data_IF_185852345455
#
_entry.id   IF_185852345455
#
_cell.length_a   1.000
_cell.length_b   1.000
_cell.length_c   1.000
_cell.angle_alpha   90.00
_cell.angle_beta   90.00
_cell.angle_gamma   90.00
#
_symmetry.space_group_name_H-M   'P 1'
#
loop_
_entity.id
_entity.type
_entity.pdbx_description
1 polymer ?
#
# COMPACT_ATOMS: atom_id res chain seq x y z
N UNK A 1 2.24 39.43 -10.06
CA UNK A 1 3.23 38.49 -10.03
C UNK A 1 2.19 37.31 -9.79
N UNK A 2 1.29 37.03 -10.28
CA UNK A 2 0.58 35.40 -10.39
C UNK A 2 1.02 34.01 -9.63
N UNK A 3 0.14 34.12 -8.80
CA UNK A 3 0.90 32.93 -7.97
C UNK A 3 0.71 31.59 -9.12
N UNK A 4 1.22 31.30 -9.52
CA UNK A 4 1.29 29.37 -9.75
C UNK A 4 1.35 28.59 -9.41
N UNK A 5 0.38 28.24 -9.68
CA UNK A 5 0.01 27.04 -8.74
C UNK A 5 0.07 25.87 -9.23
N UNK A 6 1.18 24.93 -8.83
CA UNK A 6 1.44 23.59 -9.55
C UNK A 6 0.62 22.27 -8.93
N UNK A 7 0.48 21.29 -9.78
CA UNK A 7 -0.27 20.25 -9.52
C UNK A 7 1.01 19.49 -9.00
N UNK A 8 0.84 18.70 -7.39
CA UNK A 8 1.55 18.14 -6.32
C UNK A 8 1.12 16.64 -6.81
N UNK A 9 1.50 15.49 -7.73
CA UNK A 9 1.37 14.36 -7.74
C UNK A 9 1.62 13.54 -6.85
N UNK A 10 0.93 12.62 -6.21
CA UNK A 10 1.63 12.30 -4.41
C UNK A 10 1.70 10.73 -4.79
N UNK A 11 2.84 10.38 -5.40
CA UNK A 11 3.10 8.78 -5.91
C UNK A 11 3.74 8.31 -4.39
N UNK A 12 3.30 6.89 -4.63
CA UNK A 12 3.15 6.20 -3.01
C UNK A 12 4.70 5.77 -3.04
N UNK A 13 4.79 5.24 -2.13
CA UNK A 13 6.23 4.27 -2.07
C UNK A 13 5.90 2.88 -1.40
N UNK A 14 5.99 2.03 -2.15
CA UNK A 14 6.29 0.45 -1.28
C UNK A 14 6.46 0.42 0.05
N UNK A 15 5.40 -0.34 0.58
CA UNK A 15 4.83 -0.71 1.91
C UNK A 15 6.41 -1.70 2.36
N UNK A 16 7.53 -0.79 3.35
CA UNK A 16 8.15 -1.84 3.99
C UNK A 16 8.04 -2.65 5.10
N UNK A 17 8.46 -3.91 4.73
CA UNK A 17 8.74 -5.36 5.88
C UNK A 17 8.70 -4.59 7.65
N UNK A 18 8.15 -4.56 8.50
CA UNK A 18 8.71 -4.24 9.70
C UNK A 18 9.07 -5.46 10.26
N UNK A 19 10.04 -5.79 11.25
CA UNK A 19 9.97 -6.62 12.20
C UNK A 19 9.64 -6.50 13.30
N UNK A 20 8.86 -7.68 13.97
CA UNK A 20 8.46 -7.47 15.55
C UNK A 20 9.44 -7.68 16.93
N UNK A 21 10.30 -6.61 16.86
CA UNK A 21 10.80 -6.00 18.22
C UNK A 21 10.56 -7.17 19.41
N UNK A 22 11.10 -7.67 20.49
CA UNK A 22 11.00 -8.45 21.23
C UNK A 22 9.87 -8.02 22.48
N UNK A 23 9.91 -6.52 22.99
CA UNK A 23 9.23 -5.83 23.40
C UNK A 23 7.55 -5.72 23.19
N UNK A 24 7.30 -5.79 21.44
CA UNK A 24 5.77 -5.35 20.93
C UNK A 24 5.85 -7.01 20.63
N UNK A 25 6.05 -8.03 20.71
CA UNK A 25 5.92 -9.78 20.68
C UNK A 25 5.56 -10.12 22.02
N UNK A 26 5.91 -9.87 22.94
CA UNK A 26 5.98 -10.46 24.22
C UNK A 26 5.62 -9.63 25.52
N UNK A 27 5.49 -8.04 25.04
CA UNK A 27 4.77 -7.40 26.36
C UNK A 27 3.18 -6.89 26.23
N UNK A 28 3.04 -7.54 25.54
CA UNK A 28 0.89 -7.69 25.86
C UNK A 28 0.47 -5.96 24.75
N UNK A 29 1.26 -5.96 24.05
CA UNK A 29 1.29 -4.35 23.39
C UNK A 29 0.07 -4.58 22.05
N UNK A 30 -0.92 -3.74 22.13
CA UNK A 30 -1.80 -4.05 21.23
C UNK A 30 -1.65 -3.60 20.02
N UNK A 31 -2.15 -4.17 18.76
CA UNK A 31 -2.08 -3.41 17.32
C UNK A 31 -3.50 -3.01 17.05
N UNK A 32 -3.06 -1.65 17.19
CA UNK A 32 -4.42 -0.64 16.50
C UNK A 32 -4.41 -0.69 14.35
N UNK A 33 -5.38 -0.89 14.28
CA UNK A 33 -5.99 -0.93 12.68
C UNK A 33 -7.04 0.12 12.94
N UNK A 34 -6.73 1.02 12.27
CA UNK A 34 -7.67 1.89 11.83
C UNK A 34 -7.93 2.15 10.36
N UNK A 35 -9.50 1.01 9.98
CA UNK A 35 -9.63 0.62 8.77
C UNK A 35 -10.44 1.51 7.73
N UNK A 36 -9.99 2.52 7.69
CA UNK A 36 -10.17 3.81 6.96
C UNK A 36 -10.40 3.28 5.46
N UNK A 37 -11.45 4.00 4.76
CA UNK A 37 -11.98 3.71 3.25
C UNK A 37 -10.66 4.59 2.15
N UNK A 38 -9.95 5.31 2.95
CA UNK A 38 -9.20 6.39 1.84
C UNK A 38 -7.98 5.54 2.40
N UNK A 39 -7.41 5.43 3.87
CA UNK A 39 -6.38 4.72 4.25
C UNK A 39 -6.49 3.92 5.10
N UNK A 40 -5.97 2.59 5.49
CA UNK A 40 -5.65 1.68 6.53
C UNK A 40 -4.11 2.21 7.26
N UNK A 41 -4.66 2.82 8.23
CA UNK A 41 -3.07 2.99 9.16
C UNK A 41 -3.08 1.45 10.39
N UNK A 42 -1.65 1.56 10.35
CA UNK A 42 -1.38 0.02 11.56
C UNK A 42 -0.53 0.85 12.21
N UNK A 43 -0.59 0.37 13.84
CA UNK A 43 0.34 0.92 14.55
C UNK A 43 -0.20 0.28 15.78
N UNK A 44 0.74 0.41 16.63
CA UNK A 44 1.13 -0.31 18.00
C UNK A 44 0.72 0.87 19.25
N UNK A 45 0.21 0.70 19.94
CA UNK A 45 -0.97 1.88 20.98
C UNK A 45 0.26 2.36 21.97
N UNK A 46 1.62 1.97 21.74
CA UNK A 46 2.35 2.23 22.78
C UNK A 46 3.39 3.58 21.68
N UNK A 47 2.78 3.54 20.36
CA UNK A 47 3.70 4.65 19.17
C UNK A 47 2.38 6.04 18.83
N UNK A 48 2.91 7.45 19.09
CA UNK A 48 2.12 8.12 18.72
C UNK A 48 1.44 8.25 17.18
N UNK A 49 2.68 7.54 16.18
CA UNK A 49 2.34 7.25 14.33
C UNK A 49 2.30 6.25 14.09
N UNK A 50 1.29 5.93 13.05
CA UNK A 50 1.24 4.39 12.75
C UNK A 50 2.59 4.21 12.15
N UNK A 51 2.69 2.42 11.80
CA UNK A 51 3.74 2.31 11.37
C UNK A 51 3.76 1.86 10.05
N UNK A 52 2.02 1.86 9.66
CA UNK A 52 2.00 1.38 7.97
C UNK A 52 0.56 2.55 7.89
N UNK A 53 0.66 2.89 6.65
CA UNK A 53 -0.14 3.57 6.02
C UNK A 53 -0.15 3.51 4.69
N UNK A 54 -1.40 2.57 4.22
CA UNK A 54 -1.50 1.65 2.78
C UNK A 54 -2.80 2.66 2.51
N UNK A 55 -3.12 2.51 0.94
CA UNK A 55 -4.31 2.65 0.30
C UNK A 55 -5.29 1.43 0.72
N UNK A 56 -6.46 1.16 0.86
CA UNK A 56 -7.19 -0.24 0.94
C UNK A 56 -7.46 -0.36 -0.13
N UNK A 57 -6.80 -0.68 -1.36
CA UNK A 57 -7.39 -0.78 -2.88
C UNK A 57 -5.97 -2.45 -3.13
N UNK A 58 -6.58 -3.15 -4.08
CA UNK A 58 -6.13 -4.15 -4.32
C UNK A 58 -6.33 -4.05 -6.22
N UNK A 59 -5.52 -4.07 -6.73
CA UNK A 59 -5.02 -4.24 -8.33
C UNK A 59 -5.13 -5.60 -9.00
N UNK A 60 -5.87 -6.30 -9.57
CA UNK A 60 -5.33 -7.39 -9.93
C UNK A 60 -6.06 -7.55 -11.73
N UNK A 61 -5.05 -7.55 -12.44
CA UNK A 61 -5.01 -7.65 -14.18
C UNK A 61 -6.57 -8.73 -14.30
N UNK A 62 -6.99 -8.71 -14.90
CA UNK A 62 -7.79 -9.70 -15.87
C UNK A 62 -7.04 -10.39 -16.33
N UNK A 63 -7.20 -12.05 -16.42
CA UNK A 63 -6.83 -12.83 -17.46
C UNK A 63 -7.07 -12.38 -19.00
N UNK A 64 -6.75 -11.67 -19.69
CA UNK A 64 -6.81 -11.22 -21.23
C UNK A 64 -6.35 -11.99 -21.80
N UNK A 65 -6.36 -12.86 -22.20
CA UNK A 65 -5.88 -14.16 -23.01
C UNK A 65 -4.08 -14.06 -23.09
N UNK A 66 -3.71 -14.45 -22.24
CA UNK A 66 -1.95 -14.61 -22.55
C UNK A 66 -2.05 -15.43 -23.79
N UNK A 67 -1.49 -15.22 -24.40
CA UNK A 67 -0.41 -16.06 -25.88
C UNK A 67 0.04 -17.18 -24.94
N UNK A 68 0.41 -18.34 -24.93
CA UNK A 68 0.65 -19.20 -24.08
C UNK A 68 2.68 -19.08 -23.79
N UNK A 69 2.90 -17.83 -24.75
CA UNK A 69 4.59 -17.63 -25.20
C UNK A 69 4.84 -16.50 -24.32
N UNK A 70 4.15 -15.80 -23.59
CA UNK A 70 4.16 -14.13 -23.41
C UNK A 70 5.81 -14.33 -21.54
N UNK A 71 7.08 -14.09 -21.96
CA UNK A 71 7.60 -13.90 -20.47
C UNK A 71 6.84 -13.71 -19.37
N UNK A 72 7.12 -13.90 -18.38
CA UNK A 72 6.17 -13.60 -17.01
C UNK A 72 6.59 -12.62 -16.68
N UNK A 73 5.33 -11.56 -16.66
CA UNK A 73 5.16 -10.03 -16.51
C UNK A 73 6.65 -9.97 -14.85
N UNK A 74 7.27 -8.98 -15.08
CA UNK A 74 8.05 -8.68 -14.14
C UNK A 74 7.18 -7.80 -13.04
N UNK A 75 6.16 -7.84 -12.68
CA UNK A 75 5.07 -7.13 -11.58
C UNK A 75 4.47 -8.45 -11.44
N UNK A 76 4.54 -8.34 -10.39
CA UNK A 76 3.29 -9.38 -9.40
C UNK A 76 1.95 -9.11 -9.77
N UNK A 77 1.24 -10.21 -10.12
CA UNK A 77 0.17 -10.38 -10.90
C UNK A 77 -1.00 -9.81 -10.20
N UNK A 78 -0.80 -9.58 -8.91
CA UNK A 78 -1.60 -9.01 -7.60
C UNK A 78 -0.85 -7.78 -7.25
N UNK A 79 -0.61 -6.56 -7.30
CA UNK A 79 -0.48 -5.44 -6.59
C UNK A 79 -1.77 -5.13 -5.20
N UNK A 80 -0.97 -4.80 -3.94
CA UNK A 80 -1.67 -3.84 -3.24
C UNK A 80 -1.61 -2.82 -2.71
N UNK A 81 -2.43 -1.78 -1.54
CA UNK A 81 -2.09 -0.52 -1.43
C UNK A 81 -1.07 0.10 -2.07
N UNK A 82 -0.06 0.56 -1.26
CA UNK A 82 1.04 0.98 -2.16
C UNK A 82 2.18 0.45 -3.21
N UNK A 83 1.89 -0.72 -3.21
CA UNK A 83 2.50 -1.13 -4.13
C UNK A 83 1.96 -1.17 -5.79
N UNK A 84 0.43 -0.63 -5.63
CA UNK A 84 -0.08 -0.24 -7.44
C UNK A 84 0.41 0.72 -7.41
N UNK A 85 1.44 0.36 -8.84
CA UNK A 85 2.24 1.85 -9.19
C UNK A 85 1.49 2.43 -10.29
N UNK A 86 0.88 2.04 -10.69
CA UNK A 86 -0.42 2.44 -11.84
C UNK A 86 -2.20 2.13 -11.05
N UNK A 87 -2.66 3.46 -10.59
CA UNK A 87 -4.12 3.50 -9.98
C UNK A 87 -5.20 3.33 -10.87
N UNK A 88 -4.94 3.35 -12.14
CA UNK A 88 -5.94 3.28 -13.27
C UNK A 88 -6.12 2.17 -13.70
N UNK A 89 -4.97 0.81 -13.16
CA UNK A 89 -5.46 -0.22 -13.34
C UNK A 89 -6.17 -0.95 -12.51
N UNK A 90 -6.46 -0.24 -11.45
CA UNK A 90 -7.94 -0.66 -10.13
C UNK A 90 -8.70 -0.62 -10.92
N UNK A 91 -9.52 -1.79 -11.19
CA UNK A 91 -10.82 -1.72 -11.29
C UNK A 91 -11.99 -1.72 -9.91
N UNK A 92 -13.09 -0.86 -10.34
CA UNK A 92 -14.20 -1.30 -9.45
C UNK A 92 -15.09 -1.82 -9.96
#
# INVERSE_FOLDING_TARGET
MEDVLVLKDCKTVPDIVHEYAPTLKFGHIPLVIDNGSYQCRVGWSIHDEPYLTFKNLIARPRKDRCKKDAEPPVTPPIQIGNDIINIEAVRF
#
